data_IF_712893562009
#
_entry.id   IF_712893562009
#
_cell.length_a   1.000
_cell.length_b   1.000
_cell.length_c   1.000
_cell.angle_alpha   90.00
_cell.angle_beta   90.00
_cell.angle_gamma   90.00
#
_symmetry.space_group_name_H-M   'P 1'
#
loop_
_entity.id
_entity.type
_entity.pdbx_description
1 polymer ?
#
# COMPACT_ATOMS: atom_id res chain seq x y z
N UNK A 1 -0.92 -16.20 14.65
CA UNK A 1 -1.61 -15.83 13.47
C UNK A 1 -1.04 -16.17 12.10
N UNK A 2 -1.29 -17.04 11.04
CA UNK A 2 -0.74 -17.44 10.12
C UNK A 2 -0.89 -16.26 8.79
N UNK A 3 0.08 -15.92 8.80
CA UNK A 3 0.02 -14.50 7.69
C UNK A 3 0.23 -15.73 6.13
N UNK A 4 -1.20 -15.64 4.78
CA UNK A 4 -0.73 -16.18 3.77
C UNK A 4 -0.42 -14.81 2.68
N UNK A 5 0.39 -16.17 1.44
CA UNK A 5 0.68 -15.51 0.32
C UNK A 5 -0.85 -15.42 -0.91
N UNK A 6 -1.74 -14.29 -0.77
CA UNK A 6 -2.41 -14.23 -1.30
C UNK A 6 -2.11 -13.52 -3.09
N UNK A 7 -1.90 -14.15 -4.10
CA UNK A 7 -1.11 -14.19 -5.23
C UNK A 7 -2.72 -13.72 -6.30
N UNK A 8 -2.67 -12.61 -6.67
CA UNK A 8 -3.81 -12.21 -7.84
C UNK A 8 -3.30 -11.91 -9.17
N UNK A 9 -3.63 -12.59 -10.10
CA UNK A 9 -3.03 -12.88 -11.46
C UNK A 9 -4.23 -11.47 -11.89
N UNK A 10 -3.39 -10.43 -12.50
CA UNK A 10 -3.73 -8.92 -12.61
C UNK A 10 -3.87 -9.27 -14.61
N UNK A 11 -4.74 -8.47 -15.44
CA UNK A 11 -3.98 -8.24 -16.88
C UNK A 11 -2.33 -7.38 -17.11
N UNK A 12 -1.91 -7.30 -16.24
CA UNK A 12 -0.69 -6.28 -15.73
C UNK A 12 0.59 -7.25 -15.23
N UNK A 13 0.08 -8.75 -15.08
CA UNK A 13 0.91 -9.58 -14.45
C UNK A 13 0.64 -10.35 -13.06
N UNK A 14 0.98 -11.00 -12.82
CA UNK A 14 0.73 -11.65 -11.39
C UNK A 14 1.14 -10.89 -9.76
N UNK A 15 0.02 -10.41 -9.29
CA UNK A 15 0.68 -9.55 -7.89
C UNK A 15 0.42 -10.27 -6.73
N UNK A 16 1.70 -10.73 -5.89
CA UNK A 16 2.03 -11.45 -5.00
C UNK A 16 1.80 -10.81 -3.64
N UNK A 17 1.06 -10.92 -2.40
CA UNK A 17 1.18 -10.01 -1.11
C UNK A 17 0.62 -10.70 -0.39
N UNK A 18 1.47 -10.83 0.93
CA UNK A 18 0.73 -11.33 2.18
C UNK A 18 0.12 -10.51 2.85
N UNK A 19 -1.06 -11.05 3.63
CA UNK A 19 -2.08 -10.84 4.27
C UNK A 19 -2.36 -11.37 5.45
N UNK A 20 -2.79 -10.86 6.46
CA UNK A 20 -3.12 -11.51 7.16
C UNK A 20 -3.85 -11.91 7.43
N UNK A 21 -4.74 -13.76 7.70
CA UNK A 21 -5.36 -14.17 7.53
C UNK A 21 -6.52 -14.38 9.19
N UNK A 22 -7.66 -13.66 9.25
CA UNK A 22 -8.67 -13.32 10.19
C UNK A 22 -9.55 -14.47 10.31
N UNK A 23 -10.02 -15.13 11.32
CA UNK A 23 -11.48 -15.36 11.48
C UNK A 23 -12.45 -14.12 12.35
N UNK A 24 -13.29 -14.16 11.62
CA UNK A 24 -14.31 -12.79 11.97
C UNK A 24 -15.62 -13.77 12.37
N UNK A 25 -16.35 -13.58 13.69
CA UNK A 25 -17.49 -14.17 13.99
C UNK A 25 -18.38 -13.09 14.00
N UNK A 26 -19.88 -13.49 13.18
CA UNK A 26 -20.86 -12.98 13.33
C UNK A 26 -22.41 -13.85 13.89
N UNK A 27 -23.59 -12.84 13.81
CA UNK A 27 -24.50 -13.96 14.05
C UNK A 27 -25.22 -13.79 12.93
N UNK A 28 -26.14 -15.10 12.36
CA UNK A 28 -26.97 -15.15 11.67
C UNK A 28 -28.56 -14.64 11.72
N UNK A 29 -28.88 -14.95 10.42
CA UNK A 29 -30.56 -13.84 10.52
C UNK A 29 -31.19 -15.02 11.70
N UNK A 30 -31.10 -16.03 12.18
CA UNK A 30 -31.39 -16.98 12.80
C UNK A 30 -30.63 -16.66 14.07
N UNK A 31 -29.94 -16.05 14.20
CA UNK A 31 -28.80 -15.49 15.74
C UNK A 31 -28.16 -16.82 15.70
N UNK A 32 -27.36 -17.50 14.69
CA UNK A 32 -26.57 -18.36 15.28
C UNK A 32 -25.52 -18.03 15.31
N UNK A 33 -23.94 -18.28 16.33
CA UNK A 33 -22.84 -18.09 15.57
C UNK A 33 -22.37 -18.51 14.71
N UNK A 34 -21.63 -17.89 13.62
CA UNK A 34 -20.89 -18.16 12.49
C UNK A 34 -19.54 -17.52 12.86
N UNK A 35 -18.91 -18.30 11.69
CA UNK A 35 -16.91 -17.54 11.74
C UNK A 35 -17.09 -17.47 10.09
N UNK A 36 -16.02 -16.25 9.83
CA UNK A 36 -15.60 -16.00 8.29
C UNK A 36 -14.18 -16.11 8.14
N UNK A 37 -13.45 -16.64 7.25
CA UNK A 37 -12.31 -16.54 7.03
C UNK A 37 -12.26 -15.48 6.32
N UNK A 38 -11.43 -14.65 6.49
CA UNK A 38 -11.18 -13.17 5.66
C UNK A 38 -9.32 -12.76 5.58
N UNK A 39 -9.27 -12.27 4.71
CA UNK A 39 -7.99 -11.24 4.58
C UNK A 39 -7.66 -10.04 5.15
N UNK A 40 -7.53 -9.80 5.78
CA UNK A 40 -7.07 -7.86 6.10
C UNK A 40 -6.34 -7.37 5.39
N UNK A 41 -6.33 -6.24 5.21
CA UNK A 41 -5.65 -5.17 4.86
C UNK A 41 -5.86 -3.75 5.88
N UNK A 42 -4.46 -3.66 6.17
CA UNK A 42 -4.11 -2.77 7.69
C UNK A 42 -3.85 -1.26 6.78
N UNK A 43 -3.87 -1.59 5.38
CA UNK A 43 -3.33 -0.18 4.71
C UNK A 43 -4.44 0.20 3.45
N UNK A 44 -5.64 0.92 4.12
CA UNK A 44 -6.28 1.62 2.93
C UNK A 44 -5.72 2.31 2.51
N UNK A 45 -5.16 1.91 0.96
CA UNK A 45 -4.77 3.72 0.30
C UNK A 45 -6.02 4.58 -0.05
N UNK A 46 -7.01 4.73 -0.57
CA UNK A 46 -7.88 5.42 -0.98
C UNK A 46 -9.06 4.71 -0.85
N UNK A 47 -10.19 5.33 -0.05
CA UNK A 47 -11.10 5.51 -0.67
C UNK A 47 -12.12 6.77 -1.29
N UNK A 48 -12.94 6.47 -1.89
CA UNK A 48 -14.11 7.59 -2.70
C UNK A 48 -15.27 7.33 -1.90
N UNK A 49 -15.89 8.28 -1.12
CA UNK A 49 -17.02 8.31 -0.27
C UNK A 49 -17.62 9.29 -1.44
N UNK A 50 -19.50 8.93 -1.78
CA UNK A 50 -20.15 10.05 -2.78
C UNK A 50 -21.14 9.89 -1.74
N UNK A 51 -21.23 11.61 -1.12
CA UNK A 51 -22.48 11.70 -0.46
C UNK A 51 -23.95 12.06 -1.58
N UNK A 52 -24.62 11.54 -0.75
CA UNK A 52 -26.09 11.39 -1.72
C UNK A 52 -26.38 10.62 -2.05
N UNK A 53 -25.99 9.05 -2.08
CA UNK A 53 -26.36 8.41 -2.99
C UNK A 53 -27.66 7.28 -2.70
N UNK A 54 -28.04 7.14 -1.69
CA UNK A 54 -29.09 6.46 -1.12
C UNK A 54 -30.40 7.87 -1.63
N UNK A 55 -30.11 8.76 -1.35
CA UNK A 55 -30.97 10.09 -1.59
C UNK A 55 -31.34 9.89 -3.41
N UNK A 56 -30.17 9.60 -4.17
CA UNK A 56 -30.50 9.79 -5.10
C UNK A 56 -31.06 8.08 -5.72
N UNK A 57 -30.63 6.97 -5.38
CA UNK A 57 -31.35 5.85 -5.86
C UNK A 57 -33.16 5.93 -5.30
N UNK A 58 -33.59 6.64 -4.35
CA UNK A 58 -34.46 6.70 -3.61
C UNK A 58 -35.72 7.79 -4.79
N UNK A 59 -34.68 8.90 -5.42
CA UNK A 59 -35.53 9.52 -6.06
C UNK A 59 -36.07 9.46 -7.19
N UNK A 60 -34.46 8.34 -7.83
CA UNK A 60 -34.72 8.13 -9.23
C UNK A 60 -35.15 6.57 -9.38
N UNK A 61 -35.44 5.58 -8.25
CA UNK A 61 -36.00 4.50 -8.73
C UNK A 61 -37.50 4.74 -9.01
N UNK A 62 -37.62 3.29 -10.42
CA UNK A 62 -39.51 3.53 -10.65
C UNK A 62 -40.09 3.04 -9.45
N UNK A 63 -39.53 2.44 -8.73
CA UNK A 63 -40.42 1.76 -8.07
C UNK A 63 -40.10 1.65 -6.52
N UNK A 64 -40.64 2.04 -5.24
CA UNK A 64 -40.73 1.41 -3.94
C UNK A 64 -40.00 0.38 -3.33
N UNK A 65 -38.71 0.18 -2.50
CA UNK A 65 -37.91 -0.85 -1.77
C UNK A 65 -38.35 -0.98 -0.62
N UNK A 66 -38.47 -1.66 0.57
CA UNK A 66 -38.29 -1.88 1.81
C UNK A 66 -36.78 -2.01 2.20
N UNK A 67 -35.66 -2.30 0.98
CA UNK A 67 -34.35 -2.00 1.30
C UNK A 67 -33.96 -1.02 1.33
N UNK A 68 -34.82 0.27 0.59
CA UNK A 68 -34.03 1.74 0.31
C UNK A 68 -34.21 2.41 1.80
N UNK A 69 -35.26 2.05 2.77
CA UNK A 69 -35.29 2.59 4.28
C UNK A 69 -33.78 1.88 4.83
N UNK A 70 -33.07 0.77 4.28
CA UNK A 70 -32.01 0.23 5.06
C UNK A 70 -30.47 0.30 4.66
N UNK A 71 -30.35 1.41 3.63
CA UNK A 71 -29.53 2.39 3.07
C UNK A 71 -29.19 2.93 3.82
N UNK A 72 -27.81 3.41 4.31
CA UNK A 72 -27.27 4.22 5.17
C UNK A 72 -26.23 4.83 4.20
N UNK A 73 -25.97 6.14 4.20
CA UNK A 73 -24.93 6.79 3.45
C UNK A 73 -23.98 6.81 4.54
N UNK A 74 -22.98 6.52 4.22
CA UNK A 74 -21.48 6.67 4.47
C UNK A 74 -21.08 7.96 4.99
N UNK A 75 -21.42 8.89 3.77
CA UNK A 75 -20.42 9.92 4.16
C UNK A 75 -22.04 11.28 5.04
N UNK A 76 -22.88 10.61 5.71
CA UNK A 76 -23.89 11.21 6.23
C UNK A 76 -22.92 11.73 7.87
N UNK A 77 -23.32 13.07 8.83
CA UNK A 77 -22.78 13.39 9.87
C UNK A 77 -23.27 12.33 10.63
N UNK A 78 -24.84 12.21 10.47
CA UNK A 78 -25.51 11.17 11.46
C UNK A 78 -25.13 9.31 11.58
N UNK A 79 -24.57 9.30 11.04
CA UNK A 79 -23.64 7.89 10.92
C UNK A 79 -22.24 8.22 11.89
N UNK A 80 -22.63 7.85 13.08
CA UNK A 80 -21.47 7.58 13.79
C UNK A 80 -20.23 7.10 13.40
N UNK A 81 -19.13 7.47 13.01
CA UNK A 81 -18.02 6.84 12.54
C UNK A 81 -17.28 7.25 13.73
N UNK A 82 -17.71 7.09 14.98
CA UNK A 82 -16.77 8.18 16.29
C UNK A 82 -15.28 7.43 16.99
N UNK A 83 -14.97 6.04 15.98
CA UNK A 83 -13.77 4.91 15.81
C UNK A 83 -13.65 5.33 14.51
N UNK A 84 -13.34 6.18 13.92
CA UNK A 84 -12.71 6.19 12.51
C UNK A 84 -12.69 4.86 11.98
N UNK A 85 -13.03 4.08 11.31
CA UNK A 85 -12.41 2.76 10.34
C UNK A 85 -11.24 3.36 10.46
N UNK A 86 -10.50 2.11 11.23
CA UNK A 86 -9.27 2.11 11.47
C UNK A 86 -8.15 1.91 10.04
N UNK A 87 -9.00 2.10 8.74
CA UNK A 87 -8.49 1.30 7.59
C UNK A 87 -8.45 0.23 7.41
N UNK A 88 -9.21 -0.37 7.80
CA UNK A 88 -9.19 -2.25 7.87
C UNK A 88 -9.97 -2.44 6.64
N UNK A 89 -9.47 -2.84 5.37
CA UNK A 89 -10.03 -3.40 4.37
C UNK A 89 -10.43 -4.73 4.77
N UNK A 90 -11.46 -5.16 4.48
CA UNK A 90 -11.58 -7.26 4.14
C UNK A 90 -11.71 -7.58 2.82
N UNK A 91 -11.01 -8.16 2.89
CA UNK A 91 -10.70 -8.79 1.17
C UNK A 91 -11.63 -9.68 1.41
N UNK A 92 -12.65 -10.31 0.52
CA UNK A 92 -13.67 -11.70 0.66
C UNK A 92 -13.57 -11.96 -1.24
N UNK A 93 -13.44 -13.24 -0.72
CA UNK A 93 -13.60 -14.17 -1.77
C UNK A 93 -15.21 -14.26 -2.16
N UNK A 94 -15.71 -15.02 -3.82
CA UNK A 94 -17.08 -14.82 -4.04
C UNK A 94 -17.95 -15.67 -3.08
N UNK A 95 -17.51 -17.07 -2.29
CA UNK A 95 -17.96 -17.87 -1.17
C UNK A 95 -18.53 -17.16 -0.25
N UNK A 96 -17.04 -15.91 0.69
CA UNK A 96 -17.30 -15.79 1.43
C UNK A 96 -18.80 -14.29 1.36
N UNK A 97 -19.05 -13.71 0.11
CA UNK A 97 -19.92 -12.70 -0.15
C UNK A 97 -21.41 -13.28 0.06
N UNK A 98 -21.01 -14.42 -0.67
CA UNK A 98 -22.67 -15.41 -0.68
C UNK A 98 -22.93 -15.51 1.00
N UNK A 99 -21.99 -16.17 1.55
CA UNK A 99 -22.25 -16.22 3.20
C UNK A 99 -22.67 -14.93 3.72
N UNK A 100 -22.37 -13.57 3.61
CA UNK A 100 -22.90 -12.03 4.30
C UNK A 100 -24.41 -11.95 3.46
N UNK A 101 -24.44 -12.37 2.29
CA UNK A 101 -25.91 -12.44 1.94
C UNK A 101 -26.86 -12.62 3.02
N UNK A 102 -27.86 -11.65 3.07
CA UNK A 102 -29.19 -11.85 4.04
C UNK A 102 -29.85 -13.35 2.98
N UNK A 103 -31.39 -13.97 3.68
CA UNK A 103 -32.18 -14.29 2.66
C UNK A 103 -33.46 -13.63 2.02
N UNK A 104 -32.85 -12.08 1.88
CA UNK A 104 -33.85 -11.15 0.88
C UNK A 104 -33.02 -11.36 -0.16
N UNK A 105 -33.92 -11.08 -1.40
CA UNK A 105 -33.43 -10.59 -2.87
C UNK A 105 -32.42 -9.62 -2.90
N UNK A 106 -31.96 -10.06 -3.66
CA UNK A 106 -31.27 -8.83 -4.30
C UNK A 106 -31.89 -8.00 -5.58
N UNK A 107 -32.14 -6.71 -5.39
CA UNK A 107 -32.72 -5.82 -6.32
C UNK A 107 -31.57 -5.27 -7.66
N UNK A 108 -32.26 -5.22 -8.40
CA UNK A 108 -31.25 -4.55 -9.56
C UNK A 108 -32.43 -3.53 -10.06
N UNK A 109 -32.19 -2.06 -9.96
CA UNK A 109 -32.66 -1.15 -10.92
C UNK A 109 -32.38 -0.80 -12.45
N UNK A 110 -32.64 -1.72 -13.08
CA UNK A 110 -32.22 -1.29 -14.60
C UNK A 110 -31.91 0.52 -15.08
N UNK A 111 -32.48 1.27 -14.42
CA UNK A 111 -32.68 2.70 -15.20
C UNK A 111 -31.62 3.24 -14.22
N UNK A 112 -30.88 2.22 -13.12
CA UNK A 112 -29.74 3.46 -12.43
C UNK A 112 -28.31 2.61 -13.27
N UNK A 113 -28.36 1.18 -13.35
CA UNK A 113 -27.37 0.19 -13.40
C UNK A 113 -27.06 0.06 -11.85
N UNK A 114 -27.75 0.19 -11.19
CA UNK A 114 -27.64 -0.21 -9.58
C UNK A 114 -27.91 -1.65 -9.32
N UNK A 115 -27.24 -2.57 -8.61
CA UNK A 115 -27.44 -3.56 -8.03
C UNK A 115 -27.46 -2.87 -6.07
N UNK A 116 -28.64 -3.91 -5.77
CA UNK A 116 -29.01 -3.44 -4.28
C UNK A 116 -28.88 -5.03 -3.87
N UNK A 117 -27.62 -5.00 -2.71
CA UNK A 117 -27.50 -6.48 -2.61
C UNK A 117 -27.50 -6.66 -0.77
N UNK A 118 -28.61 -7.01 0.11
CA UNK A 118 -28.86 -6.82 1.49
C UNK A 118 -27.98 -7.89 2.14
N UNK A 119 -26.84 -7.56 3.18
CA UNK A 119 -26.25 -8.06 3.83
C UNK A 119 -26.18 -8.00 5.20
N UNK A 120 -25.74 -8.73 6.13
CA UNK A 120 -25.53 -8.99 7.27
C UNK A 120 -25.21 -7.39 8.10
N UNK A 121 -24.41 -6.67 7.49
CA UNK A 121 -23.69 -5.49 7.93
C UNK A 121 -24.68 -4.34 7.19
N UNK A 122 -25.82 -4.44 6.43
CA UNK A 122 -26.86 -3.27 5.71
C UNK A 122 -26.63 -3.86 4.23
N UNK A 123 -26.90 -2.57 3.68
CA UNK A 123 -27.49 -3.06 1.80
C UNK A 123 -26.33 -2.61 1.50
N UNK A 124 -25.19 -3.42 0.17
CA UNK A 124 -24.60 -2.89 -0.49
C UNK A 124 -24.53 -2.50 -1.25
N UNK A 125 -24.37 -1.66 -1.93
CA UNK A 125 -24.42 -0.93 -3.67
C UNK A 125 -23.84 -0.78 -4.48
N UNK A 126 -24.33 -1.63 -5.33
CA UNK A 126 -22.85 -2.02 -6.70
C UNK A 126 -23.41 -1.44 -7.43
N UNK A 127 -22.68 -0.75 -8.73
CA UNK A 127 -22.74 0.29 -9.56
C UNK A 127 -22.02 1.36 -9.96
N UNK A 128 -22.22 1.98 -11.55
CA UNK A 128 -21.58 3.48 -11.74
C UNK A 128 -22.26 4.44 -10.47
N UNK A 129 -20.92 5.26 -10.65
CA UNK A 129 -21.61 6.57 -9.84
C UNK A 129 -21.90 7.43 -10.65
N UNK A 130 -22.83 7.86 -10.30
CA UNK A 130 -24.05 9.07 -10.96
C UNK A 130 -23.13 10.35 -11.65
N UNK A 131 -23.20 10.82 -12.90
CA UNK A 131 -21.90 12.01 -13.10
C UNK A 131 -22.32 13.33 -12.54
N UNK A 132 -23.84 13.72 -11.63
CA UNK A 132 -24.09 14.74 -11.19
C UNK A 132 -23.28 14.47 -9.48
N UNK A 133 -22.37 13.33 -9.03
CA UNK A 133 -21.62 13.27 -8.06
C UNK A 133 -20.54 13.94 -8.28
N UNK A 134 -19.64 13.70 -9.80
CA UNK A 134 -18.21 13.62 -10.19
C UNK A 134 -17.55 15.13 -9.64
N UNK A 135 -18.24 16.02 -9.20
CA UNK A 135 -17.90 17.46 -8.62
C UNK A 135 -17.61 17.47 -6.83
N UNK A 136 -18.53 16.04 -6.22
CA UNK A 136 -18.80 16.11 -4.54
C UNK A 136 -18.04 15.22 -4.41
N UNK A 137 -16.94 14.35 -4.89
CA UNK A 137 -16.49 13.28 -4.88
C UNK A 137 -15.26 13.75 -3.40
N UNK A 138 -15.80 13.40 -2.44
CA UNK A 138 -14.04 13.29 -1.37
C UNK A 138 -13.40 12.59 -1.06
N UNK A 139 -12.51 12.19 -1.46
CA UNK A 139 -11.08 11.45 -1.47
C UNK A 139 -10.54 11.70 0.05
N UNK A 140 -11.56 10.68 0.43
CA UNK A 140 -10.65 10.35 2.05
C UNK A 140 -9.02 9.25 1.63
N UNK A 141 -7.89 10.49 2.13
CA UNK A 141 -6.65 10.00 2.51
C UNK A 141 -6.36 9.54 3.46
N UNK A 142 -6.46 7.89 3.99
CA UNK A 142 -5.88 7.78 5.31
C UNK A 142 -4.30 7.68 5.58
N UNK A 143 -4.12 9.47 5.83
CA UNK A 143 -2.69 9.32 5.81
C UNK A 143 -2.04 9.74 7.10
N UNK A 144 -2.83 9.25 8.30
CA UNK A 144 -1.80 9.60 9.34
C UNK A 144 -1.93 7.95 10.71
N UNK A 145 -1.56 6.77 10.42
CA UNK A 145 -2.19 5.73 11.00
C UNK A 145 -0.91 4.69 11.23
N UNK A 146 -0.06 4.53 12.24
CA UNK A 146 0.40 4.00 12.04
C UNK A 146 0.26 2.51 12.91
N UNK A 147 0.23 1.08 12.76
CA UNK A 147 -0.53 0.04 13.54
C UNK A 147 0.39 0.17 14.76
N UNK A 148 -0.52 -0.13 16.16
CA UNK A 148 0.62 -0.58 17.53
C UNK A 148 -0.12 -2.22 17.26
N UNK A 149 1.11 -2.43 17.29
CA UNK A 149 1.35 -4.11 17.52
C UNK A 149 0.42 -4.12 19.18
N UNK A 150 -0.73 -4.80 19.38
CA UNK A 150 -0.53 -5.20 20.90
C UNK A 150 0.61 -6.58 20.74
N UNK A 151 1.32 -6.22 21.67
CA UNK A 151 2.24 -7.22 22.73
C UNK A 151 1.39 -8.45 22.91
N UNK A 152 1.63 -9.39 22.24
CA UNK A 152 1.27 -10.77 22.83
C UNK A 152 2.63 -11.10 24.01
N UNK A 153 2.24 -10.84 24.97
CA UNK A 153 3.47 -11.36 26.27
C UNK A 153 2.17 -12.67 26.20
N UNK A 154 3.21 -13.70 26.26
CA UNK A 154 2.65 -15.23 26.67
C UNK A 154 2.35 -15.86 26.04
N UNK A 155 2.66 -16.17 24.81
CA UNK A 155 2.80 -17.57 24.54
C UNK A 155 3.67 -18.31 24.07
N UNK A 156 4.16 -19.15 24.99
CA UNK A 156 5.14 -20.04 25.01
C UNK A 156 4.60 -21.59 24.90
N UNK A 157 4.12 -21.51 23.77
CA UNK A 157 3.34 -23.00 23.39
C UNK A 157 3.10 -22.83 21.90
N UNK A 158 3.36 -23.09 20.77
CA UNK A 158 3.26 -23.10 19.41
C UNK A 158 3.89 -23.82 18.30
N UNK A 159 4.68 -25.26 18.91
CA UNK A 159 4.55 -26.33 17.88
C UNK A 159 3.87 -27.70 18.22
N UNK A 160 3.01 -28.36 18.56
CA UNK A 160 2.60 -29.01 18.36
C UNK A 160 1.58 -29.47 16.99
N UNK A 161 2.23 -29.47 15.69
CA UNK A 161 1.56 -30.47 14.75
C UNK A 161 1.37 -31.52 14.57
N UNK A 162 0.46 -31.93 14.44
CA UNK A 162 -0.01 -33.15 14.19
C UNK A 162 0.65 -33.63 13.35
N UNK A 163 1.06 -35.00 13.76
CA UNK A 163 2.54 -35.58 13.46
C UNK A 163 1.81 -36.51 12.14
N UNK A 164 1.77 -35.57 11.09
CA UNK A 164 2.08 -36.01 9.35
C UNK A 164 2.74 -35.45 8.79
N UNK A 165 3.68 -34.30 8.72
CA UNK A 165 4.83 -33.89 8.58
C UNK A 165 6.46 -34.96 8.39
N UNK A 166 7.11 -35.09 7.25
CA UNK A 166 7.79 -35.90 7.13
C UNK A 166 9.42 -35.16 7.16
N UNK A 167 10.14 -35.60 7.64
CA UNK A 167 11.97 -34.22 7.68
C UNK A 167 12.24 -33.78 6.14
N UNK A 168 11.96 -34.94 5.37
CA UNK A 168 11.76 -35.08 3.95
C UNK A 168 11.44 -33.55 3.02
N UNK A 169 10.06 -33.66 3.71
CA UNK A 169 8.86 -32.17 2.72
C UNK A 169 9.92 -30.95 4.05
N UNK A 170 10.16 -31.10 5.04
CA UNK A 170 10.92 -30.14 5.72
C UNK A 170 12.14 -29.47 4.97
N UNK A 171 13.14 -30.64 4.19
CA UNK A 171 14.27 -30.40 4.02
C UNK A 171 14.21 -29.78 2.42
N UNK A 172 13.32 -30.42 1.68
CA UNK A 172 12.79 -29.87 0.58
C UNK A 172 12.36 -28.50 0.46
N UNK A 173 11.67 -28.14 1.61
CA UNK A 173 11.20 -26.96 1.80
C UNK A 173 12.21 -25.98 1.90
N UNK A 174 13.14 -26.43 2.81
CA UNK A 174 14.50 -25.21 2.97
C UNK A 174 15.61 -25.02 1.98
N UNK A 175 15.43 -26.15 0.64
CA UNK A 175 16.05 -26.25 -0.18
C UNK A 175 15.80 -25.08 -1.14
N UNK A 176 13.99 -25.39 -1.35
CA UNK A 176 13.80 -24.62 -2.00
C UNK A 176 13.42 -22.90 -1.82
N UNK A 177 13.89 -22.78 -0.63
CA UNK A 177 13.97 -21.04 0.03
C UNK A 177 15.17 -20.13 -0.54
N UNK A 178 16.06 -21.24 -1.07
CA UNK A 178 17.57 -20.39 -1.51
C UNK A 178 16.93 -19.94 -3.20
N UNK A 179 15.86 -20.22 -3.58
CA UNK A 179 15.07 -20.40 -4.90
C UNK A 179 14.12 -18.73 -4.68
N UNK A 180 13.63 -18.72 -3.39
CA UNK A 180 12.56 -18.03 -3.16
C UNK A 180 13.41 -16.16 -3.62
N UNK A 181 13.15 -15.70 -4.63
CA UNK A 181 12.75 -13.96 -4.92
C UNK A 181 13.87 -13.68 -6.39
N UNK A 182 14.72 -14.63 -6.54
CA UNK A 182 15.27 -14.23 -7.65
C UNK A 182 15.49 -15.50 -8.93
N UNK A 183 14.82 -16.14 -9.81
CA UNK A 183 15.40 -16.72 -10.08
C UNK A 183 16.76 -16.37 -11.58
N UNK A 184 17.55 -17.71 -11.67
CA UNK A 184 18.77 -16.81 -12.39
C UNK A 184 18.47 -16.35 -13.81
N UNK A 185 17.47 -16.92 -14.30
CA UNK A 185 17.13 -16.81 -15.22
C UNK A 185 15.33 -15.72 -15.33
N UNK A 186 15.46 -15.22 -14.24
CA UNK A 186 14.11 -14.51 -14.53
C UNK A 186 14.46 -12.84 -14.89
N UNK A 187 13.81 -12.56 -16.51
CA UNK A 187 13.93 -11.29 -17.30
C UNK A 187 12.40 -10.60 -16.49
N UNK A 188 12.12 -10.12 -16.29
CA UNK A 188 10.79 -9.34 -16.11
C UNK A 188 10.28 -7.51 -17.34
N UNK A 189 9.72 -8.13 -18.13
CA UNK A 189 9.22 -7.08 -18.53
C UNK A 189 10.07 -5.45 -18.72
N UNK A 190 9.73 -4.60 -17.27
CA UNK A 190 10.47 -4.01 -16.68
C UNK A 190 11.47 -4.23 -16.86
N UNK A 191 12.75 -4.98 -16.95
CA UNK A 191 14.24 -4.76 -16.20
C UNK A 191 14.89 -5.06 -18.00
N UNK A 192 13.99 -5.16 -18.89
CA UNK A 192 14.49 -5.02 -20.70
C UNK A 192 14.21 -3.34 -21.07
N UNK A 193 12.59 -3.10 -20.17
CA UNK A 193 13.07 -1.78 -20.60
C UNK A 193 13.67 -0.49 -20.28
N UNK A 194 13.98 -0.77 -18.56
CA UNK A 194 15.34 -0.17 -18.25
C UNK A 194 16.56 -0.27 -18.65
N UNK A 195 16.98 -1.78 -19.49
CA UNK A 195 18.38 -2.32 -19.67
C UNK A 195 18.34 -1.53 -20.98
N UNK A 196 17.49 -1.56 -21.86
CA UNK A 196 17.13 -0.55 -23.40
C UNK A 196 17.74 0.83 -23.21
N UNK A 197 16.73 1.47 -22.08
CA UNK A 197 17.19 3.02 -21.84
C UNK A 197 18.32 3.15 -21.67
N UNK A 198 18.88 1.92 -20.79
CA UNK A 198 20.69 2.02 -20.08
C UNK A 198 21.20 2.16 -20.97
N UNK A 199 21.14 1.13 -22.35
CA UNK A 199 22.16 1.16 -23.77
C UNK A 199 21.97 2.04 -24.46
N UNK A 200 20.92 2.69 -24.60
CA UNK A 200 20.61 4.31 -25.46
C UNK A 200 20.91 5.15 -24.71
N UNK A 201 21.17 5.52 -23.82
CA UNK A 201 21.29 6.65 -23.13
C UNK A 201 22.45 6.51 -22.28
N UNK A 202 23.45 5.65 -22.27
CA UNK A 202 24.25 5.57 -21.67
C UNK A 202 25.20 6.17 -22.38
N UNK A 203 26.27 7.53 -21.69
CA UNK A 203 27.35 8.26 -22.57
C UNK A 203 28.51 8.49 -22.03
N UNK A 204 29.41 8.53 -22.14
CA UNK A 204 30.70 8.87 -21.95
C UNK A 204 30.94 10.44 -22.04
N UNK A 205 31.13 11.07 -20.86
CA UNK A 205 31.53 12.63 -21.21
C UNK A 205 32.81 12.50 -21.34
N UNK A 206 33.57 13.26 -22.46
CA UNK A 206 35.06 13.20 -23.14
C UNK A 206 35.80 13.92 -22.20
N UNK A 207 35.28 15.36 -21.25
CA UNK A 207 35.80 16.07 -20.24
C UNK A 207 36.34 15.78 -19.21
N UNK A 208 34.71 15.24 -18.43
CA UNK A 208 35.43 14.25 -17.33
C UNK A 208 35.38 12.96 -17.24
N UNK A 209 34.90 12.46 -18.16
CA UNK A 209 35.33 10.29 -18.48
C UNK A 209 34.36 9.80 -17.70
N UNK A 210 33.51 10.57 -17.13
CA UNK A 210 32.16 10.04 -16.43
C UNK A 210 31.36 9.47 -17.36
N UNK A 211 30.70 8.31 -16.49
CA UNK A 211 29.66 8.21 -17.61
C UNK A 211 28.03 9.11 -16.83
N UNK A 212 26.97 9.58 -18.27
CA UNK A 212 25.91 10.00 -18.28
C UNK A 212 25.30 8.93 -18.30
N UNK A 213 24.23 8.27 -17.83
CA UNK A 213 22.98 8.10 -18.05
C UNK A 213 21.58 8.52 -17.45
N UNK A 214 20.18 7.99 -18.97
CA UNK A 214 19.11 8.81 -18.33
C UNK A 214 18.34 8.11 -16.71
N UNK A 215 17.45 8.07 -16.34
CA UNK A 215 16.89 7.44 -15.37
C UNK A 215 15.97 6.52 -15.99
N UNK A 216 15.72 5.13 -15.68
CA UNK A 216 15.04 4.30 -16.53
C UNK A 216 13.42 4.39 -16.16
N UNK A 217 12.58 5.33 -16.33
CA UNK A 217 11.36 5.51 -16.15
C UNK A 217 10.36 4.14 -16.54
N UNK A 218 9.55 3.90 -15.96
CA UNK A 218 8.85 2.66 -16.66
C UNK A 218 7.05 3.48 -16.95
N UNK A 219 7.39 4.64 -17.66
CA UNK A 219 6.36 5.44 -18.45
C UNK A 219 5.16 5.85 -17.38
N UNK A 220 5.41 5.54 -16.01
CA UNK A 220 4.48 6.35 -15.03
C UNK A 220 5.23 7.12 -14.29
N UNK A 221 5.95 8.39 -15.03
CA UNK A 221 6.96 9.63 -14.72
C UNK A 221 5.86 10.18 -14.11
N UNK A 222 4.42 10.27 -15.40
CA UNK A 222 3.46 11.67 -15.27
C UNK A 222 2.66 11.38 -13.74
N UNK A 223 2.86 10.46 -13.10
CA UNK A 223 2.11 9.96 -11.90
C UNK A 223 3.16 10.75 -10.85
N UNK A 224 3.69 11.14 -10.74
CA UNK A 224 5.24 11.19 -9.61
C UNK A 224 4.67 12.73 -9.31
N UNK A 225 4.55 13.42 -8.04
CA UNK A 225 4.23 14.61 -7.85
C UNK A 225 5.39 15.13 -7.44
N UNK A 226 5.35 16.31 -6.79
CA UNK A 226 6.77 17.10 -6.09
C UNK A 226 6.41 16.44 -4.05
N UNK A 227 7.30 16.25 -3.87
CA UNK A 227 7.50 14.98 -2.46
C UNK A 227 8.28 16.17 -1.43
N UNK A 228 8.40 17.79 -1.70
CA UNK A 228 9.28 18.23 -0.68
C UNK A 228 8.77 18.20 0.44
N UNK A 229 7.65 18.21 1.33
CA UNK A 229 6.95 18.27 2.40
C UNK A 229 7.89 16.97 3.16
N UNK A 230 7.37 15.57 2.51
CA UNK A 230 7.99 14.61 3.04
C UNK A 230 9.00 14.47 3.13
N UNK A 231 9.68 14.83 2.08
CA UNK A 231 11.23 14.62 1.97
C UNK A 231 12.00 15.62 3.10
N UNK A 232 11.52 16.96 3.48
CA UNK A 232 11.72 17.53 3.89
C UNK A 232 11.91 17.22 5.74
N UNK A 233 10.04 16.85 5.97
CA UNK A 233 10.04 16.14 7.27
C UNK A 233 11.22 14.77 7.90
N UNK A 234 11.09 14.26 6.87
CA UNK A 234 12.42 12.85 7.30
C UNK A 234 13.72 13.65 7.25
N UNK A 235 14.09 14.04 6.19
CA UNK A 235 15.01 15.01 6.94
C UNK A 235 15.69 15.58 8.23
N UNK A 236 14.22 16.65 8.32
CA UNK A 236 14.45 17.34 9.69
C UNK A 236 14.65 16.39 11.17
N UNK A 237 13.45 15.26 11.19
CA UNK A 237 13.70 13.95 11.89
C UNK A 237 15.44 13.50 12.14
N UNK A 238 16.01 13.17 10.83
CA UNK A 238 17.14 12.84 10.57
C UNK A 238 18.43 13.94 11.43
N UNK A 239 17.95 14.96 11.03
CA UNK A 239 18.64 16.10 11.87
C UNK A 239 19.02 16.44 13.45
N UNK A 240 17.25 15.92 14.11
CA UNK A 240 17.32 15.79 15.25
C UNK A 240 18.51 14.59 15.97
N UNK A 241 18.31 13.63 15.03
CA UNK A 241 19.19 12.11 15.34
C UNK A 241 20.41 12.64 15.51
N UNK A 242 20.60 13.39 14.62
CA UNK A 242 22.33 13.80 14.55
C UNK A 242 22.98 14.35 15.82
N UNK A 243 21.77 15.63 16.17
CA UNK A 243 22.03 16.29 17.03
C UNK A 243 22.10 16.12 18.70
N UNK A 244 20.93 14.83 18.76
CA UNK A 244 21.40 14.07 19.92
C UNK A 244 22.57 12.90 19.73
N UNK A 245 22.50 12.29 18.92
CA UNK A 245 24.42 11.66 18.95
C UNK A 245 25.15 12.44 18.23
N UNK A 246 26.05 13.14 18.84
CA UNK A 246 26.87 14.37 18.34
C UNK A 246 28.52 13.07 17.27
N UNK A 247 28.50 11.77 18.06
CA UNK A 247 29.24 11.21 16.81
C UNK A 247 28.52 10.54 15.68
N UNK A 248 27.13 10.38 16.00
CA UNK A 248 26.45 9.91 15.19
C UNK A 248 26.71 11.30 14.01
N UNK A 249 26.47 12.54 14.15
CA UNK A 249 26.64 13.20 12.99
C UNK A 249 27.77 13.83 12.94
N UNK A 250 28.63 13.92 13.55
CA UNK A 250 30.62 14.16 12.61
C UNK A 250 30.34 13.14 12.00
N UNK A 251 29.72 11.91 11.96
CA UNK A 251 30.10 10.64 11.09
C UNK A 251 29.13 11.11 9.83
N UNK A 252 27.86 11.51 9.92
CA UNK A 252 27.56 11.81 8.42
C UNK A 252 28.08 12.97 7.93
N UNK A 253 28.51 14.05 8.78
CA UNK A 253 29.06 15.30 7.98
C UNK A 253 30.18 14.73 7.42
N UNK A 254 31.29 13.82 7.95
CA UNK A 254 32.12 13.47 7.50
C UNK A 254 31.96 12.56 5.89
N UNK A 255 31.08 11.71 5.82
CA UNK A 255 30.60 10.86 5.31
C UNK A 255 29.89 12.06 4.02
N UNK A 256 29.36 13.01 3.73
CA UNK A 256 28.94 14.31 3.47
C UNK A 256 30.07 14.79 2.30
N UNK A 257 31.13 15.38 3.40
CA UNK A 257 32.38 15.72 2.83
C UNK A 257 32.78 15.18 1.06
N UNK A 258 32.85 13.61 1.93
CA UNK A 258 33.66 12.58 0.73
C UNK A 258 32.62 12.60 -0.34
N UNK A 259 31.18 12.50 -0.20
CA UNK A 259 30.18 12.82 -1.46
C UNK A 259 30.87 14.20 -2.34
N UNK A 260 31.06 15.58 -1.64
CA UNK A 260 31.34 16.73 -2.14
C UNK A 260 32.72 16.66 -2.85
N UNK A 261 33.29 16.09 -2.40
CA UNK A 261 34.89 15.83 -2.75
C UNK A 261 35.05 15.08 -3.55
N UNK A 262 34.22 13.95 -3.22
CA UNK A 262 34.47 12.70 -4.67
C UNK A 262 33.75 13.54 -5.93
N UNK A 263 33.27 14.58 -5.65
CA UNK A 263 32.04 14.80 -7.03
C UNK A 263 30.73 13.92 -7.35
N UNK A 264 30.42 13.55 -6.25
CA UNK A 264 29.11 12.52 -6.55
C UNK A 264 27.90 13.27 -5.91
N UNK A 265 27.77 14.66 -5.43
CA UNK A 265 26.80 15.72 -4.94
C UNK A 265 27.31 16.75 -5.35
N UNK A 266 26.30 17.92 -5.61
CA UNK A 266 26.34 19.29 -5.95
C UNK A 266 25.69 20.22 -5.70
N UNK A 267 25.77 21.18 -5.10
CA UNK A 267 24.57 22.09 -4.28
C UNK A 267 24.34 22.90 -5.13
N UNK A 268 22.95 22.38 -5.27
CA UNK A 268 21.58 22.96 -5.98
C UNK A 268 21.64 23.99 -6.30
N UNK A 269 21.40 25.05 -6.94
CA UNK A 269 20.85 26.33 -6.94
C UNK A 269 18.96 26.52 -7.15
N UNK A 270 18.37 26.99 -5.79
CA UNK A 270 17.86 26.87 -5.53
C UNK A 270 16.54 28.07 -5.94
N UNK A 271 17.31 28.99 -6.68
CA UNK A 271 16.97 30.35 -7.02
C UNK A 271 16.40 29.99 -8.23
N UNK A 272 16.80 29.42 -9.27
CA UNK A 272 16.62 28.75 -10.61
C UNK A 272 15.02 28.30 -10.74
N UNK A 273 14.27 29.00 -11.47
CA UNK A 273 13.01 28.38 -11.70
C UNK A 273 13.16 27.82 -12.78
N UNK A 274 12.76 25.98 -12.61
CA UNK A 274 12.39 25.02 -13.44
C UNK A 274 11.17 24.88 -13.73
N UNK A 275 10.66 24.90 -14.91
CA UNK A 275 9.27 24.06 -15.16
C UNK A 275 8.97 23.00 -14.62
N UNK A 276 9.85 22.58 -14.59
CA UNK A 276 10.03 20.70 -14.29
C UNK A 276 9.89 20.74 -12.57
N UNK A 277 8.89 19.36 -12.39
CA UNK A 277 8.83 19.02 -10.96
C UNK A 277 10.09 18.63 -10.62
N UNK A 278 10.50 18.80 -9.21
CA UNK A 278 11.36 18.57 -8.58
C UNK A 278 10.83 17.60 -7.55
N UNK A 279 12.22 16.48 -7.35
CA UNK A 279 11.88 15.49 -6.68
C UNK A 279 13.60 15.40 -5.97
N UNK A 280 12.92 14.95 -4.48
CA UNK A 280 13.64 14.99 -3.33
C UNK A 280 13.81 13.97 -2.90
N UNK A 281 14.84 13.74 -2.36
CA UNK A 281 15.50 12.54 -1.48
C UNK A 281 15.93 12.59 -0.35
N UNK A 282 15.09 11.89 0.80
CA UNK A 282 15.88 12.73 2.08
C UNK A 282 16.81 11.45 2.03
N UNK A 283 17.83 11.41 3.18
CA UNK A 283 18.65 10.55 3.72
C UNK A 283 19.07 10.18 5.15
N UNK A 284 19.59 9.08 5.33
CA UNK A 284 19.76 8.67 6.20
C UNK A 284 21.49 8.29 6.31
N UNK A 285 21.98 8.17 7.74
CA UNK A 285 23.33 7.40 7.88
C UNK A 285 23.25 6.11 8.33
N UNK A 286 23.75 4.82 7.49
CA UNK A 286 23.94 3.74 8.10
C UNK A 286 25.50 3.13 8.69
N UNK A 287 25.82 2.92 9.76
CA UNK A 287 26.76 2.56 10.51
C UNK A 287 26.92 1.07 10.43
N UNK A 288 28.13 0.59 10.18
CA UNK A 288 28.32 -1.33 10.51
C UNK A 288 29.37 -0.91 11.93
N UNK A 289 29.10 -2.13 12.97
CA UNK A 289 29.74 -2.73 13.85
C UNK A 289 30.78 -3.44 13.35
N UNK A 290 31.49 -2.83 12.48
CA UNK A 290 33.19 -3.32 12.09
C UNK A 290 34.26 -2.16 11.95
N UNK A 291 35.31 -2.48 12.61
CA UNK A 291 36.70 -1.51 13.17
C UNK A 291 36.59 -0.97 11.36
N UNK A 292 37.00 -1.21 10.24
CA UNK A 292 36.21 -0.44 8.98
C UNK A 292 36.18 -0.03 8.05
N UNK A 293 34.90 -0.39 8.50
CA UNK A 293 33.31 0.50 7.73
C UNK A 293 33.08 2.34 8.37
N UNK A 294 33.54 2.91 7.84
CA UNK A 294 32.96 4.73 7.52
C UNK A 294 30.80 4.65 7.47
N UNK A 295 30.80 5.35 8.38
CA UNK A 295 29.34 5.90 8.07
C UNK A 295 29.07 6.12 7.12
N UNK A 296 27.80 5.39 6.17
CA UNK A 296 27.45 5.24 4.50
C UNK A 296 26.40 6.83 4.83
N UNK A 297 26.73 7.66 3.78
CA UNK A 297 24.86 7.88 3.61
C UNK A 297 24.08 7.48 2.04
N UNK A 298 23.08 7.02 2.90
CA UNK A 298 21.55 6.43 1.64
C UNK A 298 20.40 7.26 1.66
N UNK A 299 20.28 7.54 0.49
CA UNK A 299 19.37 8.38 -0.05
C UNK A 299 18.04 7.26 -0.29
N UNK A 300 16.77 7.66 0.15
CA UNK A 300 15.61 7.21 0.54
C UNK A 300 14.80 7.17 -0.53
N UNK A 301 15.07 6.35 -1.65
CA UNK A 301 14.03 6.76 -2.66
C UNK A 301 12.70 5.69 -2.79
N UNK A 302 12.16 5.08 -1.25
CA UNK A 302 10.83 4.95 -1.21
C UNK A 302 9.91 5.75 -1.40
N UNK A 303 10.13 7.19 -1.20
CA UNK A 303 8.27 8.00 -1.37
C UNK A 303 7.46 7.65 -2.70
N UNK A 304 6.14 6.96 -1.78
CA UNK A 304 5.03 6.80 -2.43
C UNK A 304 4.17 8.18 -2.83
N UNK A 305 3.62 8.07 -4.22
CA UNK A 305 3.26 8.70 -4.66
C UNK A 305 1.72 9.17 -4.21
#
# INVERSE_FOLDING_TARGET
>A
MGQELLEVVTFSGTIKKKFPLVEVYYQDDNGHKQNLMCYVYDVFTRHITVKGMPHYIITNAPNESPLFAKISDPASRDIDHGNQSQGIGIILCSTSINRLRTKTNILHIPELDILLEPTIFGVSISGAVPTCFKQNIEVVLANHIAPILLKDESDKQLFVADNTHTLQEDLNFLWGQESLGILPNEIHSEDKIATDIFLETVQRDTTTGKFTVRLPWNNKKYMLTENLQVAAARTRRQQEIMIKDRSYGEAMCAAKIELESGDYIEMVDTTSQSNNVKYYLPFRGVRKDSNTTACRMVMDASSKA
#
